data_IF_048738175590
#
_entry.id   IF_048738175590
#
_cell.length_a   1.000
_cell.length_b   1.000
_cell.length_c   1.000
_cell.angle_alpha   90.00
_cell.angle_beta   90.00
_cell.angle_gamma   90.00
#
_symmetry.space_group_name_H-M   'P 1'
#
loop_
_entity.id
_entity.type
_entity.pdbx_description
1 polymer ?
#
# COMPACT_ATOMS: atom_id res chain seq x y z
N UNK A 1 38.38 18.50 0.24
CA UNK A 1 37.10 18.62 0.18
C UNK A 1 36.37 17.29 0.40
N UNK A 2 36.42 17.24 1.55
CA UNK A 2 35.37 16.26 2.16
C UNK A 2 33.65 16.83 1.58
N UNK A 3 33.05 16.31 0.72
CA UNK A 3 31.53 16.38 0.32
C UNK A 3 30.53 15.91 1.40
N UNK A 4 29.64 16.55 2.28
CA UNK A 4 28.95 15.90 3.19
C UNK A 4 28.17 15.01 2.92
N UNK A 5 28.42 13.85 3.59
CA UNK A 5 27.58 12.80 3.08
C UNK A 5 25.67 12.90 3.65
N UNK A 6 25.00 13.34 2.67
CA UNK A 6 24.25 13.55 2.63
C UNK A 6 22.90 12.12 2.80
N UNK A 7 21.79 12.61 3.49
CA UNK A 7 20.83 11.11 3.26
C UNK A 7 20.27 10.68 1.88
N UNK A 8 20.31 11.56 0.58
CA UNK A 8 20.29 11.32 -0.94
C UNK A 8 21.55 10.42 -1.11
N UNK A 9 22.38 10.75 -0.96
CA UNK A 9 23.51 10.10 -1.50
C UNK A 9 23.90 8.52 -0.59
N UNK A 10 23.74 8.53 0.41
CA UNK A 10 23.55 7.12 1.52
C UNK A 10 22.29 6.12 0.68
N UNK A 11 21.07 6.56 0.32
CA UNK A 11 20.27 6.10 -0.31
C UNK A 11 20.60 5.35 -2.08
N UNK A 12 21.42 6.34 -2.32
CA UNK A 12 21.68 5.73 -4.17
C UNK A 12 23.32 5.04 -3.65
N UNK A 13 23.85 5.60 -2.93
CA UNK A 13 25.11 4.28 -3.04
C UNK A 13 25.25 3.41 -2.05
N UNK A 14 24.52 3.16 -0.85
CA UNK A 14 24.16 1.63 -0.26
C UNK A 14 23.22 0.97 -0.67
N UNK A 15 23.24 -0.04 -0.73
CA UNK A 15 22.70 -1.37 -0.69
C UNK A 15 22.39 -1.93 0.58
N UNK A 16 20.74 -1.80 0.84
CA UNK A 16 20.60 -2.32 2.36
C UNK A 16 21.02 -4.02 2.34
N UNK A 17 21.08 -4.64 1.48
CA UNK A 17 21.20 -5.96 1.49
C UNK A 17 22.83 -6.39 2.24
N UNK A 18 23.50 -5.41 1.22
CA UNK A 18 24.74 -5.60 1.46
C UNK A 18 25.48 -4.66 2.58
N UNK A 19 24.84 -4.28 2.97
CA UNK A 19 24.87 -3.61 4.37
C UNK A 19 25.23 -4.54 5.42
N UNK A 20 23.07 -5.23 5.62
CA UNK A 20 22.86 -5.98 6.77
C UNK A 20 24.10 -7.20 6.38
N UNK A 21 24.63 -7.86 5.43
CA UNK A 21 25.61 -8.79 5.26
C UNK A 21 27.17 -8.35 6.16
N UNK A 22 27.24 -7.24 5.61
CA UNK A 22 28.43 -6.57 6.44
C UNK A 22 28.33 -6.60 7.95
N UNK A 23 27.60 -6.37 8.72
CA UNK A 23 26.83 -6.19 9.94
C UNK A 23 26.36 -7.80 10.52
N UNK A 24 26.64 -8.90 10.07
CA UNK A 24 26.51 -10.41 10.16
C UNK A 24 24.86 -10.58 9.73
N UNK A 25 24.35 -9.83 9.32
CA UNK A 25 23.16 -10.75 8.75
C UNK A 25 23.18 -11.67 7.67
N UNK A 26 22.38 -13.21 7.47
CA UNK A 26 22.38 -13.79 7.20
C UNK A 26 21.36 -13.65 5.79
N UNK A 27 21.23 -13.91 4.80
CA UNK A 27 20.05 -14.27 3.52
C UNK A 27 19.60 -15.61 3.80
N UNK A 28 18.16 -15.42 4.47
CA UNK A 28 17.39 -16.68 4.46
C UNK A 28 16.59 -17.16 3.25
N UNK A 29 17.44 -18.50 2.35
CA UNK A 29 17.18 -19.43 1.82
C UNK A 29 16.15 -19.99 1.88
N UNK A 30 14.56 -19.35 0.95
CA UNK A 30 13.44 -20.23 1.32
C UNK A 30 12.50 -20.14 -0.09
N UNK A 31 11.47 -20.51 0.07
CA UNK A 31 10.58 -20.55 -1.11
C UNK A 31 9.94 -19.57 -1.71
N UNK A 32 10.08 -18.28 -1.20
CA UNK A 32 9.99 -16.69 -0.97
C UNK A 32 11.13 -16.12 -2.06
N UNK A 33 12.30 -16.38 -2.11
CA UNK A 33 13.21 -16.16 -3.17
C UNK A 33 12.87 -16.23 -4.51
N UNK A 34 12.40 -17.29 -4.93
CA UNK A 34 12.02 -17.55 -6.28
C UNK A 34 10.58 -16.53 -6.63
N UNK A 35 10.22 -15.91 -5.78
CA UNK A 35 8.72 -15.14 -5.88
C UNK A 35 8.87 -13.29 -6.20
N UNK A 36 10.43 -12.89 -6.12
CA UNK A 36 11.07 -11.60 -6.24
C UNK A 36 10.38 -10.42 -5.60
N UNK A 37 9.88 -10.37 -4.54
CA UNK A 37 9.05 -9.46 -3.52
C UNK A 37 9.61 -9.19 -2.46
N UNK A 38 10.59 -9.71 -1.81
CA UNK A 38 11.22 -9.10 -0.47
C UNK A 38 12.40 -10.12 -0.05
N UNK A 39 13.35 -9.62 0.55
CA UNK A 39 14.44 -10.72 1.14
C UNK A 39 14.36 -10.75 2.63
N UNK A 40 14.60 -12.23 3.02
CA UNK A 40 14.46 -12.61 4.36
C UNK A 40 15.93 -12.56 4.67
N UNK A 41 16.44 -11.78 5.93
CA UNK A 41 17.58 -11.81 6.69
C UNK A 41 17.50 -12.08 8.25
N UNK A 42 18.17 -13.04 8.21
CA UNK A 42 17.86 -13.79 9.81
C UNK A 42 19.37 -12.70 10.07
N UNK A 43 19.64 -12.63 11.88
CA UNK A 43 20.61 -12.38 12.19
C UNK A 43 20.12 -11.70 14.02
N UNK A 44 20.99 -10.69 14.89
CA UNK A 44 19.71 -10.81 15.98
C UNK A 44 18.12 -10.33 15.72
N UNK A 45 17.73 -9.91 14.96
CA UNK A 45 16.51 -10.16 14.37
C UNK A 45 16.07 -10.34 12.93
N UNK A 46 14.82 -10.43 12.63
CA UNK A 46 14.41 -11.09 11.24
C UNK A 46 14.06 -10.00 10.39
N UNK A 47 14.64 -9.91 9.42
CA UNK A 47 14.21 -8.50 8.61
C UNK A 47 13.28 -8.81 7.41
N UNK A 48 13.08 -8.39 6.95
CA UNK A 48 12.24 -8.22 5.96
C UNK A 48 12.23 -7.04 4.98
N UNK A 49 13.42 -7.05 3.74
CA UNK A 49 13.98 -6.12 2.78
C UNK A 49 13.25 -6.21 1.69
N UNK A 50 12.55 -5.08 0.87
CA UNK A 50 12.11 -4.56 -0.17
C UNK A 50 12.55 -3.81 -1.21
N UNK A 51 12.24 -3.15 -1.91
CA UNK A 51 12.41 -1.90 -2.80
C UNK A 51 10.95 -1.21 -2.35
N UNK A 52 10.85 0.14 -1.77
CA UNK A 52 9.86 1.26 -1.96
C UNK A 52 9.54 1.41 -3.31
N UNK A 53 8.70 2.20 -2.96
CA UNK A 53 8.04 2.89 -4.50
C UNK A 53 9.07 3.65 -5.15
N UNK A 54 10.21 4.04 -4.40
CA UNK A 54 11.12 5.51 -5.17
C UNK A 54 12.19 4.75 -5.58
N UNK A 55 12.29 3.29 -5.68
CA UNK A 55 13.29 2.29 -6.06
C UNK A 55 14.62 2.42 -4.76
N UNK A 56 14.52 2.89 -3.38
CA UNK A 56 14.68 3.35 -1.94
C UNK A 56 14.63 1.69 -1.31
N UNK A 57 15.68 1.30 -0.83
CA UNK A 57 15.80 0.10 -0.14
C UNK A 57 14.95 0.58 1.02
N UNK A 58 14.40 -0.42 1.83
CA UNK A 58 13.22 -0.97 3.05
C UNK A 58 13.01 -1.42 3.76
N UNK A 59 13.10 -1.94 4.97
CA UNK A 59 12.66 -2.74 5.68
C UNK A 59 11.65 -2.63 6.46
N UNK A 60 11.39 -3.93 7.40
CA UNK A 60 10.60 -4.30 8.34
C UNK A 60 11.37 -5.03 9.25
N UNK A 61 11.12 -4.96 10.90
CA UNK A 61 11.53 -6.09 11.76
C UNK A 61 10.40 -6.80 11.25
N UNK A 62 10.18 -7.88 11.85
CA UNK A 62 9.20 -9.09 11.61
C UNK A 62 8.45 -9.17 13.06
N UNK A 63 9.12 -8.94 14.29
CA UNK A 63 9.17 -9.57 15.80
C UNK A 63 8.92 -7.69 16.15
N UNK A 64 9.04 -6.40 15.76
CA UNK A 64 8.48 -5.47 16.57
C UNK A 64 8.83 -4.16 15.46
N UNK A 65 7.63 -4.20 15.45
CA UNK A 65 6.36 -3.15 14.32
C UNK A 65 7.13 -1.56 13.84
N UNK A 66 7.73 -1.41 15.23
CA UNK A 66 8.44 0.03 15.59
C UNK A 66 10.20 0.34 14.49
N UNK A 67 10.64 -1.13 14.47
CA UNK A 67 12.09 -1.33 13.77
C UNK A 67 11.43 -0.95 12.24
N UNK A 68 11.25 -0.09 11.56
CA UNK A 68 11.45 0.03 9.98
C UNK A 68 11.57 1.28 9.71
N UNK A 69 11.76 1.31 8.29
CA UNK A 69 11.90 2.12 7.64
C UNK A 69 12.95 2.19 6.59
N UNK A 70 13.96 3.24 5.91
CA UNK A 70 14.71 3.22 5.16
C UNK A 70 16.24 2.36 5.75
N UNK A 71 16.98 2.17 4.77
CA UNK A 71 18.33 2.18 5.32
C UNK A 71 19.28 3.21 6.09
N UNK A 72 18.43 4.49 6.40
CA UNK A 72 19.13 5.02 7.07
C UNK A 72 18.27 5.46 8.51
N UNK A 73 17.08 4.45 8.45
CA UNK A 73 16.54 4.41 9.80
C UNK A 73 16.93 2.98 10.53
N UNK A 74 17.08 2.19 9.57
CA UNK A 74 18.15 1.04 10.13
C UNK A 74 19.06 1.83 10.66
N UNK A 75 20.21 1.83 10.69
CA UNK A 75 21.33 2.28 11.02
C UNK A 75 21.48 2.84 12.20
N UNK A 76 20.61 4.36 12.35
CA UNK A 76 19.64 5.22 13.38
C UNK A 76 19.40 4.13 14.65
N UNK A 77 18.43 2.89 14.31
CA UNK A 77 17.61 2.17 14.93
C UNK A 77 18.63 1.34 15.80
N UNK A 78 19.93 0.82 15.17
CA UNK A 78 20.92 0.00 15.21
C UNK A 78 22.53 0.60 16.23
N UNK A 79 22.44 2.34 16.24
CA UNK A 79 23.16 3.30 16.53
C UNK A 79 22.62 3.36 18.04
N UNK A 80 21.18 3.08 18.09
CA UNK A 80 20.37 4.04 19.44
C UNK A 80 20.61 2.89 20.39
N UNK A 81 20.01 1.60 19.54
CA UNK A 81 19.83 0.18 20.14
C UNK A 81 21.50 0.01 21.31
N UNK A 82 22.62 -0.15 20.30
CA UNK A 82 23.76 -0.67 20.46
C UNK A 82 23.87 -2.14 20.92
N UNK A 83 22.52 -2.90 20.08
CA UNK A 83 22.49 -4.49 20.00
C UNK A 83 23.89 -4.61 19.21
N UNK A 84 24.05 -4.27 18.36
CA UNK A 84 24.52 -5.31 17.12
C UNK A 84 26.08 -4.83 17.28
N UNK A 85 26.92 -5.77 17.42
CA UNK A 85 28.63 -5.30 17.14
C UNK A 85 28.84 -4.81 16.32
N UNK A 86 29.99 -3.59 16.77
CA UNK A 86 30.32 -3.16 15.42
C UNK A 86 29.66 -2.06 15.34
N UNK A 87 28.09 -1.59 15.73
CA UNK A 87 27.72 -0.60 16.01
C UNK A 87 26.97 0.41 17.00
N UNK A 88 27.74 1.47 17.40
CA UNK A 88 27.10 1.93 18.36
C UNK A 88 27.45 3.68 18.10
N UNK A 89 27.34 4.32 19.32
CA UNK A 89 27.37 6.01 19.17
C UNK A 89 28.56 6.08 20.09
N UNK A 90 29.82 6.61 19.76
CA UNK A 90 30.98 6.59 19.69
C UNK A 90 30.45 7.70 21.24
N UNK A 91 31.42 7.74 22.18
CA UNK A 91 31.64 9.13 23.45
C UNK A 91 31.61 9.84 22.49
N UNK A 92 30.83 11.50 22.85
CA UNK A 92 30.66 12.52 22.87
C UNK A 92 30.31 13.01 21.26
N UNK A 93 30.43 11.97 20.34
CA UNK A 93 29.16 12.60 18.87
C UNK A 93 28.06 12.06 19.45
N UNK A 94 27.16 13.06 18.58
CA UNK A 94 25.30 12.72 18.85
C UNK A 94 24.93 11.93 17.85
N UNK A 95 23.76 11.51 18.27
CA UNK A 95 23.13 9.88 17.45
C UNK A 95 23.63 10.22 15.61
N UNK A 96 23.51 11.25 15.36
CA UNK A 96 23.68 11.64 13.73
C UNK A 96 24.95 11.79 13.33
N UNK A 97 25.60 11.92 13.94
CA UNK A 97 27.10 11.86 13.65
C UNK A 97 27.45 10.50 13.68
N UNK A 98 26.83 9.94 15.01
CA UNK A 98 27.59 8.34 14.41
C UNK A 98 26.91 7.52 13.84
N UNK A 99 25.48 7.76 13.28
CA UNK A 99 24.98 6.99 12.44
C UNK A 99 25.68 7.77 10.99
N UNK A 100 26.11 8.53 10.27
CA UNK A 100 27.36 9.22 9.30
C UNK A 100 28.51 8.79 9.52
N UNK A 101 29.26 8.46 10.38
CA UNK A 101 30.09 7.81 10.98
C UNK A 101 30.55 6.31 10.51
N UNK A 102 29.29 5.66 11.25
CA UNK A 102 28.86 4.18 10.41
C UNK A 102 29.28 4.27 9.10
N UNK A 103 27.95 5.10 8.23
CA UNK A 103 27.87 4.84 6.91
C UNK A 103 29.06 5.47 6.00
N UNK A 104 29.88 6.44 6.54
CA UNK A 104 31.49 6.93 5.89
C UNK A 104 32.01 5.64 6.40
N UNK A 105 32.00 4.43 7.14
CA UNK A 105 33.75 3.87 7.40
C UNK A 105 32.86 2.88 6.42
N UNK A 106 31.46 2.22 6.40
CA UNK A 106 31.03 1.28 5.09
C UNK A 106 31.55 1.66 3.78
N UNK A 107 31.22 2.78 3.57
CA UNK A 107 31.44 3.22 2.11
C UNK A 107 33.16 3.91 1.80
N UNK A 108 33.87 4.00 2.86
CA UNK A 108 35.20 3.97 2.48
C UNK A 108 35.92 2.60 2.31
N UNK A 109 35.10 1.15 2.23
CA UNK A 109 36.00 -0.05 2.04
C UNK A 109 36.26 -0.22 1.11
N UNK A 110 37.21 -1.20 0.62
CA UNK A 110 37.27 -1.18 -0.84
C UNK A 110 36.19 -1.95 -1.42
N UNK A 111 36.35 -1.98 -2.43
CA UNK A 111 35.10 -2.87 -3.26
C UNK A 111 34.72 -3.73 -2.97
N UNK A 112 36.28 -4.74 -3.10
CA UNK A 112 36.53 -5.75 -3.00
C UNK A 112 36.11 -6.59 -1.51
N UNK A 113 36.41 -5.63 -0.33
CA UNK A 113 35.81 -6.13 0.79
C UNK A 113 34.28 -5.99 1.15
N UNK A 114 33.56 -5.34 0.04
CA UNK A 114 32.16 -4.98 0.57
C UNK A 114 31.53 -6.31 -0.27
N UNK A 115 30.31 -6.85 0.85
CA UNK A 115 29.55 -8.06 0.36
C UNK A 115 28.68 -7.68 -1.16
N UNK A 116 29.18 -8.44 -2.36
CA UNK A 116 28.32 -8.63 -3.34
C UNK A 116 27.29 -9.55 -2.91
N UNK A 117 25.82 -8.96 -2.92
CA UNK A 117 25.20 -10.19 -3.18
C UNK A 117 23.96 -10.32 -4.39
N UNK A 118 24.46 -11.80 -5.03
CA UNK A 118 23.12 -12.00 -6.30
C UNK A 118 21.93 -12.51 -5.73
N UNK A 119 21.31 -10.99 -6.04
CA UNK A 119 19.47 -11.15 -5.41
C UNK A 119 18.70 -11.09 -6.43
N UNK A 120 17.90 -12.10 -6.60
CA UNK A 120 16.59 -11.71 -7.78
C UNK A 120 16.33 -10.61 -7.68
N UNK A 121 15.51 -10.38 -8.68
CA UNK A 121 15.83 -8.81 -8.89
C UNK A 121 14.24 -8.38 -8.48
N UNK A 122 13.86 -7.33 -7.48
CA UNK A 122 12.90 -7.47 -6.80
C UNK A 122 12.05 -6.47 -7.76
N UNK A 123 11.05 -7.22 -8.23
CA UNK A 123 9.93 -6.44 -8.98
C UNK A 123 8.88 -5.46 -8.09
N UNK A 124 8.76 -4.29 -8.62
CA UNK A 124 7.71 -3.28 -7.70
C UNK A 124 6.40 -4.36 -8.37
N UNK A 125 5.17 -4.88 -8.15
CA UNK A 125 4.32 -4.95 -8.23
C UNK A 125 3.44 -3.83 -8.81
N UNK A 126 3.28 -3.78 -9.79
CA UNK A 126 2.55 -2.32 -10.94
C UNK A 126 1.58 -2.33 -10.03
N UNK A 127 0.94 -1.02 -9.38
CA UNK A 127 -0.45 -1.16 -8.93
C UNK A 127 -1.59 -1.95 -9.23
N UNK A 128 -2.24 -2.74 -8.61
CA UNK A 128 -3.13 -3.45 -8.85
C UNK A 128 -3.09 -4.72 -9.62
N UNK A 129 -1.98 -5.41 -9.82
CA UNK A 129 -1.10 -6.39 -10.29
C UNK A 129 -2.02 -7.97 -9.56
N UNK A 130 -1.91 -7.70 -8.36
CA UNK A 130 -1.93 -8.77 -7.71
C UNK A 130 -3.51 -8.46 -7.01
N UNK A 131 -4.18 -7.47 -6.73
CA UNK A 131 -5.85 -6.66 -5.91
C UNK A 131 -6.79 -7.09 -7.33
N UNK A 132 -6.66 -7.43 -8.94
CA UNK A 132 -7.38 -7.97 -9.33
C UNK A 132 -7.69 -9.49 -9.69
N UNK A 133 -6.57 -10.24 -8.58
CA UNK A 133 -6.97 -11.73 -8.64
C UNK A 133 -7.56 -11.98 -7.31
N UNK A 134 -6.88 -11.58 -6.86
CA UNK A 134 -7.63 -12.54 -4.80
C UNK A 134 -8.61 -11.63 -4.55
N UNK A 135 -9.50 -10.52 -4.53
CA UNK A 135 -10.33 -9.59 -4.23
C UNK A 135 -11.50 -9.88 -5.65
N UNK A 136 -11.36 -9.25 -6.37
CA UNK A 136 -12.32 -9.16 -7.69
C UNK A 136 -12.29 -10.56 -7.99
N UNK A 137 -12.03 -11.72 -7.37
CA UNK A 137 -12.52 -13.20 -7.98
C UNK A 137 -14.17 -13.46 -7.60
N UNK A 138 -14.38 -12.75 -6.67
CA UNK A 138 -15.71 -12.62 -5.79
C UNK A 138 -16.39 -11.80 -6.06
N UNK A 139 -16.03 -10.74 -6.77
CA UNK A 139 -17.20 -9.77 -7.53
C UNK A 139 -17.68 -10.62 -8.71
N UNK A 140 -19.15 -9.80 -8.83
CA UNK A 140 -19.92 -9.97 -10.36
C UNK A 140 -20.79 -9.13 -10.23
N UNK A 141 -20.96 -9.01 -11.75
CA UNK A 141 -22.23 -7.80 -12.02
C UNK A 141 -23.11 -7.70 -11.18
N UNK A 142 -23.48 -6.56 -11.33
CA UNK A 142 -24.99 -5.65 -9.79
C UNK A 142 -25.71 -6.06 -10.12
N UNK A 143 -26.73 -7.63 -9.64
CA UNK A 143 -27.33 -8.01 -9.47
C UNK A 143 -28.45 -7.57 -8.40
N UNK A 144 -27.84 -8.19 -7.29
CA UNK A 144 -28.93 -7.55 -6.03
C UNK A 144 -28.44 -6.57 -5.37
N UNK A 145 -29.68 -5.48 -5.97
CA UNK A 145 -29.91 -4.04 -5.38
C UNK A 145 -30.13 -3.29 -4.41
N UNK A 146 -30.73 -4.83 -3.60
CA UNK A 146 -31.38 -4.07 -2.40
C UNK A 146 -30.60 -3.27 -1.79
N UNK A 147 -29.55 -3.26 -1.18
CA UNK A 147 -28.69 -1.90 -0.45
C UNK A 147 -28.85 -0.72 -0.60
N UNK A 148 -29.00 -0.85 -2.01
CA UNK A 148 -28.64 0.80 -2.76
C UNK A 148 -30.23 1.04 -3.64
N UNK A 149 -30.91 0.43 -3.05
CA UNK A 149 -32.71 0.84 -3.16
C UNK A 149 -33.00 1.01 -1.39
N UNK A 150 -32.73 0.64 -1.02
CA UNK A 150 -32.19 1.10 0.83
C UNK A 150 -31.74 2.02 0.88
N UNK A 151 -30.95 2.69 0.53
CA UNK A 151 -30.15 3.81 0.42
C UNK A 151 -30.69 4.93 0.02
N UNK A 152 -32.42 4.43 -1.28
CA UNK A 152 -32.96 5.64 -2.10
C UNK A 152 -32.25 5.73 -3.56
N UNK A 153 -31.82 4.57 -4.11
CA UNK A 153 -30.86 5.01 -5.19
C UNK A 153 -31.93 3.84 -6.25
N UNK A 154 -32.35 4.81 -7.18
CA UNK A 154 -33.29 4.03 -8.49
C UNK A 154 -32.65 3.17 -9.03
N UNK A 155 -33.14 2.08 -9.55
CA UNK A 155 -33.12 1.38 -10.55
C UNK A 155 -32.69 1.81 -11.92
N UNK A 156 -33.23 2.95 -12.18
CA UNK A 156 -33.02 4.29 -13.40
C UNK A 156 -31.23 4.88 -13.48
N UNK A 157 -31.48 4.90 -12.25
CA UNK A 157 -29.88 5.46 -11.87
C UNK A 157 -28.52 4.18 -11.79
N UNK A 158 -28.98 3.66 -11.61
CA UNK A 158 -28.22 2.28 -11.34
C UNK A 158 -27.98 1.52 -12.94
N UNK A 159 -28.72 1.48 -13.92
CA UNK A 159 -28.49 1.33 -15.28
C UNK A 159 -28.20 2.14 -15.86
N UNK A 160 -28.36 3.28 -16.18
CA UNK A 160 -27.85 4.52 -16.64
C UNK A 160 -26.30 3.89 -17.19
N UNK A 161 -25.89 4.53 -18.27
CA UNK A 161 -24.80 4.06 -19.06
C UNK A 161 -23.15 4.35 -18.41
N UNK A 162 -23.52 5.46 -17.44
CA UNK A 162 -22.16 6.16 -16.67
C UNK A 162 -21.98 4.96 -15.81
N UNK A 163 -22.90 4.25 -15.01
CA UNK A 163 -22.35 3.16 -14.00
C UNK A 163 -22.53 1.89 -14.50
N UNK A 164 -23.24 1.43 -15.46
CA UNK A 164 -22.79 -0.20 -15.66
C UNK A 164 -21.66 -0.61 -15.76
N UNK A 165 -21.24 -1.13 -14.86
CA UNK A 165 -20.27 -2.04 -14.50
C UNK A 165 -19.33 -1.68 -13.45
N UNK A 166 -19.59 -0.60 -13.14
CA UNK A 166 -18.63 0.26 -12.32
C UNK A 166 -19.13 0.04 -10.60
N UNK A 167 -20.61 -0.40 -10.26
CA UNK A 167 -21.01 -1.14 -9.37
C UNK A 167 -21.12 -2.76 -9.36
N UNK A 168 -20.54 -3.60 -8.52
CA UNK A 168 -20.77 -5.15 -8.34
C UNK A 168 -21.31 -5.80 -7.39
N UNK A 169 -21.88 -6.49 -7.47
CA UNK A 169 -22.02 -7.59 -5.80
C UNK A 169 -20.83 -8.21 -5.65
N UNK A 170 -20.28 -8.33 -4.38
CA UNK A 170 -18.98 -8.88 -3.85
C UNK A 170 -19.67 -10.09 -2.51
N UNK A 171 -19.18 -11.11 -3.10
CA UNK A 171 -20.17 -12.42 -2.16
C UNK A 171 -19.18 -12.70 -1.34
N UNK A 172 -18.95 -13.06 -0.29
CA UNK A 172 -18.32 -13.64 1.19
C UNK A 172 -19.12 -14.02 2.17
N UNK A 173 -17.85 -15.35 2.24
CA UNK A 173 -18.54 -16.84 2.94
C UNK A 173 -17.92 -16.93 4.10
N UNK A 174 -18.31 -16.91 5.26
CA UNK A 174 -17.92 -17.12 6.70
C UNK A 174 -18.09 -18.41 7.36
N UNK A 175 -17.74 -19.02 7.45
CA UNK A 175 -17.16 -20.50 8.29
C UNK A 175 -17.25 -20.41 9.14
N UNK A 176 -17.96 -20.60 10.45
CA UNK A 176 -17.62 -20.25 11.90
C UNK A 176 -17.91 -21.65 12.25
N UNK A 177 -16.56 -22.35 13.18
CA UNK A 177 -17.05 -23.94 14.18
C UNK A 177 -18.45 -23.78 14.70
N UNK A 178 -18.69 -25.13 14.19
CA UNK A 178 -20.20 -25.45 14.41
C UNK A 178 -21.38 -24.63 14.10
N UNK A 179 -20.99 -24.10 12.97
CA UNK A 179 -22.72 -23.45 12.39
C UNK A 179 -22.39 -23.29 10.93
N UNK A 180 -23.17 -23.60 9.69
CA UNK A 180 -23.59 -23.59 8.42
C UNK A 180 -22.77 -22.17 7.67
N UNK A 181 -21.71 -21.89 6.82
CA UNK A 181 -21.17 -21.54 5.63
C UNK A 181 -22.78 -20.30 5.80
N UNK A 182 -21.66 -19.01 6.28
CA UNK A 182 -23.08 -18.66 5.72
C UNK A 182 -22.70 -16.99 4.89
N UNK A 183 -22.79 -17.02 3.33
CA UNK A 183 -22.66 -16.18 2.66
C UNK A 183 -23.36 -15.03 2.17
N UNK A 184 -22.50 -13.72 2.69
CA UNK A 184 -23.26 -11.87 2.26
C UNK A 184 -23.07 -11.61 1.07
N UNK A 185 -23.86 -11.05 0.33
CA UNK A 185 -23.69 -10.03 -0.84
C UNK A 185 -23.43 -8.75 -0.72
N UNK A 186 -22.46 -8.09 -0.62
CA UNK A 186 -22.35 -7.14 -0.63
C UNK A 186 -22.37 -6.17 -1.53
N UNK A 187 -22.35 -4.59 -1.80
CA UNK A 187 -21.99 -4.09 -2.87
C UNK A 187 -20.81 -3.24 -2.80
N UNK A 188 -20.17 -3.57 -4.14
CA UNK A 188 -18.77 -3.75 -3.93
C UNK A 188 -18.43 -2.55 -4.95
N UNK A 189 -17.81 -0.99 -4.52
CA UNK A 189 -17.13 -0.07 -5.64
C UNK A 189 -15.40 0.04 -6.05
N UNK A 190 -15.52 -0.48 -7.56
CA UNK A 190 -13.94 -0.69 -6.97
C UNK A 190 -13.34 0.75 -7.18
N UNK A 191 -12.42 0.69 -6.69
CA UNK A 191 -11.23 2.10 -7.19
C UNK A 191 -9.92 2.01 -8.03
N UNK A 192 -9.85 2.95 -8.77
CA UNK A 192 -9.19 2.26 -10.01
C UNK A 192 -8.00 3.71 -9.98
N UNK A 193 -7.04 2.87 -10.23
CA UNK A 193 -5.24 3.85 -10.52
C UNK A 193 -4.73 3.19 -12.24
N UNK A 194 -4.86 3.99 -12.84
CA UNK A 194 -4.49 3.95 -13.98
C UNK A 194 -4.82 2.96 -14.70
N UNK A 195 -6.53 3.12 -14.94
CA UNK A 195 -7.42 1.70 -15.46
C UNK A 195 -7.54 0.64 -14.62
N UNK A 196 -6.79 0.63 -13.55
CA UNK A 196 -6.20 -1.19 -12.90
C UNK A 196 -7.40 -0.47 -11.82
N UNK A 197 -7.93 -1.81 -11.18
CA UNK A 197 -8.35 -1.92 -10.04
C UNK A 197 -7.35 -2.02 -8.82
N UNK A 198 -7.13 -1.32 -7.76
CA UNK A 198 -6.21 -1.11 -6.66
C UNK A 198 -7.11 -1.32 -5.42
N UNK A 199 -8.19 -0.63 -5.32
CA UNK A 199 -9.27 -1.01 -4.27
C UNK A 199 -10.62 -1.09 -4.35
N UNK A 200 -11.11 -1.86 -2.80
CA UNK A 200 -12.50 -2.27 -3.06
C UNK A 200 -13.35 -1.90 -2.04
N UNK A 201 -14.10 -0.75 -2.18
CA UNK A 201 -15.04 -0.43 -0.90
C UNK A 201 -16.48 -1.03 -1.12
N UNK A 202 -16.57 -2.00 0.19
CA UNK A 202 -17.52 -2.72 0.19
C UNK A 202 -18.83 -2.12 1.59
N UNK A 203 -20.12 -2.26 0.76
CA UNK A 203 -21.26 -1.73 1.52
C UNK A 203 -22.33 -2.78 2.11
N UNK A 204 -23.16 -2.76 2.69
CA UNK A 204 -24.30 -3.94 3.47
C UNK A 204 -24.66 -3.04 4.05
N UNK A 205 -25.87 -3.92 4.18
CA UNK A 205 -27.27 -3.46 5.54
C UNK A 205 -26.01 -3.55 7.17
N UNK A 206 -26.18 -2.93 7.74
CA UNK A 206 -24.92 -2.86 8.50
C UNK A 206 -23.48 -3.09 8.66
N UNK A 207 -23.03 -3.21 7.25
CA UNK A 207 -21.99 -3.28 7.43
C UNK A 207 -21.25 -1.98 6.21
N UNK A 208 -20.10 -1.82 6.92
CA UNK A 208 -19.27 -0.74 5.96
C UNK A 208 -17.95 -1.57 5.82
N UNK A 209 -17.31 -2.08 4.71
CA UNK A 209 -15.56 -2.53 4.74
C UNK A 209 -14.96 -2.02 4.25
N UNK A 210 -13.43 -2.25 3.66
CA UNK A 210 -12.80 -2.44 2.27
C UNK A 210 -12.06 -3.21 2.41
N UNK A 211 -11.85 -3.94 0.84
CA UNK A 211 -10.53 -5.42 0.89
C UNK A 211 -9.49 -4.92 1.39
N UNK A 212 -8.98 -5.92 2.28
CA UNK A 212 -7.31 -5.60 2.69
C UNK A 212 -6.72 -5.06 1.60
N UNK A 213 -5.42 -4.96 1.52
CA UNK A 213 -4.40 -4.10 0.67
C UNK A 213 -5.06 -2.93 -0.59
N UNK A 214 -6.56 -2.85 -0.52
CA UNK A 214 -7.03 -1.65 -1.12
C UNK A 214 -5.76 -0.29 -1.10
N UNK A 215 -5.41 0.13 -2.13
CA UNK A 215 -4.79 1.51 -2.22
C UNK A 215 -5.39 3.04 -2.23
N UNK A 216 -6.53 3.17 -1.48
CA UNK A 216 -6.94 4.37 -1.74
C UNK A 216 -6.54 5.88 -1.26
N UNK A 217 -5.33 5.89 -1.14
CA UNK A 217 -4.52 7.19 -0.98
C UNK A 217 -4.24 7.49 -2.20
N UNK A 218 -4.62 6.89 -3.22
CA UNK A 218 -3.79 7.30 -4.61
C UNK A 218 -5.27 6.80 -5.84
N UNK A 219 -6.30 6.24 -5.36
CA UNK A 219 -7.45 5.70 -6.21
C UNK A 219 -8.53 6.35 -6.13
N UNK A 220 -9.85 6.53 -7.31
CA UNK A 220 -10.77 6.80 -7.22
C UNK A 220 -11.69 5.76 -7.49
N UNK A 221 -12.81 5.72 -6.98
CA UNK A 221 -14.06 4.79 -7.61
C UNK A 221 -14.23 6.02 -8.78
N UNK A 222 -14.44 5.30 -10.09
CA UNK A 222 -14.85 6.03 -11.22
C UNK A 222 -15.83 5.39 -11.67
N UNK A 223 -17.18 6.72 -12.04
CA UNK A 223 -18.17 6.32 -13.40
C UNK A 223 -17.33 6.19 -14.37
N UNK A 224 -18.26 5.56 -15.52
CA UNK A 224 -17.78 5.54 -16.85
C UNK A 224 -17.60 6.91 -17.68
N UNK A 225 -16.89 7.45 -18.14
CA UNK A 225 -16.38 8.57 -18.44
C UNK A 225 -16.96 8.59 -20.08
N UNK A 226 -17.30 9.53 -20.30
CA UNK A 226 -17.90 9.66 -22.11
C UNK A 226 -17.45 9.41 -23.30
N UNK A 227 -17.45 8.68 -24.26
CA UNK A 227 -17.13 8.10 -24.67
C UNK A 227 -17.18 8.96 -25.92
N UNK A 228 -15.72 9.50 -26.76
CA UNK A 228 -15.78 10.02 -28.12
C UNK A 228 -15.38 11.44 -28.02
N UNK A 229 -15.95 12.47 -26.78
CA UNK A 229 -15.95 13.65 -25.63
C UNK A 229 -15.03 13.72 -24.54
N UNK A 230 -14.36 14.67 -24.72
CA UNK A 230 -14.14 14.92 -23.15
C UNK A 230 -14.88 15.54 -22.13
N UNK A 231 -14.94 14.73 -20.70
CA UNK A 231 -15.63 15.50 -19.73
C UNK A 231 -15.65 17.06 -19.96
N UNK A 232 -16.53 17.69 -19.93
CA UNK A 232 -16.48 18.88 -19.45
C UNK A 232 -17.13 19.81 -18.23
N UNK A 233 -17.49 18.69 -17.03
CA UNK A 233 -17.47 18.80 -15.95
C UNK A 233 -17.10 17.83 -14.94
N UNK A 234 -16.73 18.17 -14.06
CA UNK A 234 -16.47 16.81 -13.07
C UNK A 234 -16.75 17.08 -11.46
N UNK A 235 -17.65 16.03 -11.34
CA UNK A 235 -18.07 16.03 -9.86
C UNK A 235 -17.53 15.37 -8.79
N UNK A 236 -17.11 16.08 -7.65
CA UNK A 236 -16.32 15.16 -6.82
C UNK A 236 -16.89 15.08 -5.31
N UNK A 237 -16.56 13.92 -4.94
CA UNK A 237 -17.99 13.54 -3.90
C UNK A 237 -17.09 12.71 -2.72
N UNK A 238 -17.52 13.10 -1.63
CA UNK A 238 -16.89 11.92 -0.20
C UNK A 238 -16.75 10.10 -0.69
N UNK A 239 -17.93 9.80 -1.49
CA UNK A 239 -18.10 7.99 -1.54
C UNK A 239 -18.86 8.20 -3.36
N UNK A 240 -18.68 6.75 -3.49
CA UNK A 240 -19.91 6.21 -4.61
C UNK A 240 -21.02 6.28 -4.25
N UNK A 241 -21.56 6.14 -3.05
CA UNK A 241 -23.04 6.76 -2.59
C UNK A 241 -23.50 7.94 -3.02
N UNK A 242 -22.46 8.72 -2.46
CA UNK A 242 -22.98 10.07 -2.88
C UNK A 242 -22.82 10.86 -4.05
N UNK A 243 -22.23 10.17 -5.02
CA UNK A 243 -21.66 9.99 -6.28
C UNK A 243 -23.41 9.74 -6.93
N UNK A 244 -23.47 8.47 -6.44
CA UNK A 244 -25.07 7.74 -7.26
C UNK A 244 -26.39 8.80 -7.03
N UNK A 245 -26.34 9.65 -5.53
CA UNK A 245 -27.25 10.61 -4.79
C UNK A 245 -27.34 11.80 -6.08
N UNK A 246 -25.77 12.03 -5.65
CA UNK A 246 -26.08 13.72 -6.92
C UNK A 246 -26.43 13.24 -8.70
N UNK A 247 -25.98 12.15 -9.09
CA UNK A 247 -26.45 11.95 -10.42
C UNK A 247 -28.17 11.61 -10.28
N UNK A 248 -28.39 11.09 -9.54
CA UNK A 248 -29.87 10.97 -9.43
C UNK A 248 -30.97 12.19 -9.59
N UNK A 249 -30.06 12.82 -8.80
CA UNK A 249 -30.80 14.29 -8.36
C UNK A 249 -30.35 15.39 -9.75
N UNK A 250 -29.83 14.79 -10.50
CA UNK A 250 -29.00 15.82 -11.54
C UNK A 250 -28.81 14.91 -12.80
N UNK A 251 -30.18 14.63 -13.68
CA UNK A 251 -30.06 13.55 -14.54
C UNK A 251 -29.25 14.55 -15.46
N UNK A 252 -30.02 15.94 -15.82
CA UNK A 252 -29.24 16.60 -17.21
C UNK A 252 -28.07 16.74 -16.80
N UNK A 253 -27.03 16.94 -15.75
CA UNK A 253 -26.00 17.37 -15.67
C UNK A 253 -25.15 16.41 -15.68
N UNK A 254 -25.40 15.09 -15.66
CA UNK A 254 -24.33 13.79 -15.61
C UNK A 254 -22.80 13.97 -16.00
N UNK A 255 -21.79 14.34 -15.20
CA UNK A 255 -20.36 14.19 -15.91
C UNK A 255 -19.89 13.21 -15.11
N UNK A 256 -18.90 13.26 -15.87
CA UNK A 256 -17.56 12.32 -15.58
C UNK A 256 -17.61 11.96 -13.60
N UNK A 257 -17.28 11.46 -12.38
CA UNK A 257 -17.93 11.76 -11.68
C UNK A 257 -16.53 11.28 -10.42
N UNK A 258 -16.13 11.57 -9.92
CA UNK A 258 -14.66 11.11 -8.85
C UNK A 258 -14.86 11.00 -7.53
N UNK A 259 -15.32 10.21 -6.56
CA UNK A 259 -15.13 10.69 -4.85
C UNK A 259 -13.67 10.27 -4.15
N UNK A 260 -13.44 11.24 -3.32
CA UNK A 260 -12.16 10.80 -2.44
C UNK A 260 -12.32 9.73 -1.95
N UNK A 261 -10.65 9.76 -1.03
CA UNK A 261 -10.97 8.67 -0.44
C UNK A 261 -10.88 9.51 1.11
N UNK A 262 -12.22 8.71 1.92
CA UNK A 262 -12.26 9.10 2.92
C UNK A 262 -11.57 8.83 4.36
N UNK A 263 -11.23 10.41 5.10
CA UNK A 263 -10.89 10.57 5.94
C UNK A 263 -11.21 10.12 7.40
N UNK A 264 -11.06 9.44 8.21
CA UNK A 264 -11.66 9.19 9.86
C UNK A 264 -11.96 10.41 10.40
N UNK A 265 -12.83 10.30 10.76
CA UNK A 265 -12.81 11.62 12.01
C UNK A 265 -11.83 11.47 12.83
N UNK A 266 -10.97 12.58 13.51
CA UNK A 266 -10.23 12.86 14.09
C UNK A 266 -10.63 13.79 15.20
N UNK A 267 -11.65 12.92 16.34
CA UNK A 267 -12.28 14.11 17.35
C UNK A 267 -11.27 14.98 17.69
N UNK A 268 -11.70 16.90 17.89
CA UNK A 268 -11.15 17.87 18.61
C UNK A 268 -12.26 17.99 19.42
N UNK A 269 -11.96 17.74 20.75
CA UNK A 269 -12.32 18.27 22.20
C UNK A 269 -11.22 19.82 22.60
N UNK A 270 -11.95 20.60 22.30
CA UNK A 270 -11.43 21.81 23.00
C UNK A 270 -12.41 22.01 23.70
N UNK A 271 -11.74 22.09 25.20
CA UNK A 271 -12.51 23.12 26.40
C UNK A 271 -11.05 23.30 26.92
#
# INVERSE_FOLDING_TARGET
>A
MEHELTFQKIKEQVELPELLSHFGYTLKKGEHLGRGKWHVFEGDDTLVVFKGRGGDWMYFNAQDDRDKGSVIDWMKNRVSSGRIAGIAQAPGRSLWQAVNDHFRAYLNLPESQRPRLDLPPIAETAPGEKFHSIFTKDCRPLEDTTYLEGRGISQLTLRHPQFVGRILNHRHSVQRAGLPPKTFVNTAFPAYHEGRVVGLELKGVGFKGQAPESQFSRSLWLSRLPEGRPATVLVVSESALDTLSYAQLHPRKAPSTLPLPGRSPRTRFSS
#
